data_IF_632187335358
#
_entry.id   IF_632187335358
#
_cell.length_a   1.000
_cell.length_b   1.000
_cell.length_c   1.000
_cell.angle_alpha   90.00
_cell.angle_beta   90.00
_cell.angle_gamma   90.00
#
_symmetry.space_group_name_H-M   'P 1'
#
loop_
_entity.id
_entity.type
_entity.pdbx_description
1 polymer ?
#
# COMPACT_ATOMS: atom_id res chain seq x y z
N UNK A 1 15.59 22.67 19.98
CA UNK A 1 14.50 23.54 18.63
C UNK A 1 14.90 22.27 17.56
N UNK A 2 13.55 22.04 16.61
CA UNK A 2 13.64 21.02 15.62
C UNK A 2 13.61 22.41 14.36
N UNK A 3 14.54 22.22 13.35
CA UNK A 3 14.51 22.56 12.44
C UNK A 3 13.29 22.33 11.40
N UNK A 4 12.56 23.33 10.71
CA UNK A 4 11.40 23.19 10.11
C UNK A 4 11.42 22.03 9.03
N UNK A 5 12.93 22.72 8.32
CA UNK A 5 13.16 21.55 7.15
C UNK A 5 13.52 19.93 7.60
N UNK A 6 13.69 19.23 8.69
CA UNK A 6 13.86 18.14 9.39
C UNK A 6 12.61 17.84 9.70
N UNK A 7 11.67 18.23 10.26
CA UNK A 7 10.38 17.71 10.71
C UNK A 7 9.20 17.33 9.31
N UNK A 8 9.67 18.59 7.99
CA UNK A 8 8.97 18.06 6.99
C UNK A 8 9.73 16.64 6.27
N UNK A 9 11.09 16.68 6.59
CA UNK A 9 11.52 15.11 5.77
C UNK A 9 11.14 14.02 6.10
N UNK A 10 11.14 13.99 7.98
CA UNK A 10 10.71 12.91 8.62
C UNK A 10 9.34 12.79 8.56
N UNK A 11 8.53 13.88 8.48
CA UNK A 11 7.23 13.61 8.26
C UNK A 11 6.81 12.86 6.52
N UNK A 12 7.74 13.19 5.87
CA UNK A 12 7.51 13.07 4.47
C UNK A 12 8.23 11.99 4.01
N UNK A 13 9.23 11.12 4.72
CA UNK A 13 9.69 9.95 5.13
C UNK A 13 8.50 8.62 5.44
N UNK A 14 8.36 9.11 6.66
CA UNK A 14 6.96 8.52 7.31
C UNK A 14 6.11 8.04 6.23
N UNK A 15 5.36 8.95 5.42
CA UNK A 15 4.06 8.84 4.56
C UNK A 15 4.61 7.96 3.47
N UNK A 16 5.83 8.11 2.96
CA UNK A 16 6.41 7.63 1.45
C UNK A 16 6.46 5.97 2.05
N UNK A 17 6.99 5.88 3.24
CA UNK A 17 7.60 4.47 3.60
C UNK A 17 5.73 3.73 3.83
N UNK A 18 5.17 4.53 4.61
CA UNK A 18 3.44 3.69 4.69
C UNK A 18 2.89 3.72 3.36
N UNK A 19 3.04 4.46 2.71
CA UNK A 19 2.49 4.49 1.14
C UNK A 19 3.46 3.16 0.10
N UNK A 20 4.25 2.87 0.45
CA UNK A 20 5.03 1.93 -0.35
C UNK A 20 4.68 0.37 -0.03
N UNK A 21 4.46 0.47 1.74
CA UNK A 21 3.85 -0.78 2.17
C UNK A 21 1.97 -0.90 1.78
N UNK A 22 1.54 0.28 1.70
CA UNK A 22 0.14 0.04 1.55
C UNK A 22 -0.18 -0.41 -0.01
N UNK A 23 0.41 0.37 -0.78
CA UNK A 23 0.86 -0.14 -2.48
C UNK A 23 1.53 -1.66 -2.39
N UNK A 24 2.41 -1.95 -1.99
CA UNK A 24 2.90 -3.35 -2.09
C UNK A 24 1.54 -4.75 -1.85
N UNK A 25 0.71 -4.39 -0.59
CA UNK A 25 -0.13 -5.09 0.21
C UNK A 25 -1.50 -4.82 -0.77
N UNK A 26 -1.77 -3.67 -1.21
CA UNK A 26 -2.92 -3.47 -2.19
C UNK A 26 -2.94 -4.14 -3.77
N UNK A 27 -1.71 -4.47 -4.58
CA UNK A 27 -1.09 -5.07 -5.58
C UNK A 27 -1.14 -6.57 -4.74
N UNK A 28 -1.18 -6.83 -3.77
CA UNK A 28 -0.84 -8.70 -3.17
C UNK A 28 -2.03 -8.83 -3.25
N UNK A 29 -2.79 -8.56 -2.37
CA UNK A 29 -4.30 -8.96 -2.03
C UNK A 29 -5.45 -8.81 -3.35
N UNK A 30 -5.36 -7.66 -4.00
CA UNK A 30 -6.01 -8.18 -5.42
C UNK A 30 -5.46 -8.81 -6.20
N UNK A 31 -4.33 -9.22 -6.68
CA UNK A 31 -3.91 -10.02 -7.13
C UNK A 31 -4.36 -11.21 -6.97
N UNK A 32 -4.78 -11.65 -5.62
CA UNK A 32 -5.29 -13.00 -5.19
C UNK A 32 -6.70 -13.22 -5.07
N UNK A 33 -7.24 -12.03 -5.30
CA UNK A 33 -8.87 -11.65 -5.35
C UNK A 33 -9.34 -11.75 -6.63
N UNK A 34 -8.73 -11.20 -7.89
CA UNK A 34 -8.59 -11.32 -9.04
C UNK A 34 -8.69 -12.74 -9.47
N UNK A 35 -7.88 -13.54 -9.04
CA UNK A 35 -7.32 -14.95 -9.59
C UNK A 35 -9.11 -15.94 -8.75
N UNK A 36 -9.07 -15.38 -7.71
CA UNK A 36 -10.45 -16.42 -6.93
C UNK A 36 -11.74 -15.88 -7.62
N UNK A 37 -11.55 -14.51 -7.65
CA UNK A 37 -13.02 -14.51 -8.49
C UNK A 37 -13.32 -14.94 -10.05
N UNK A 38 -14.82 -15.32 -9.98
CA UNK A 38 -15.60 -15.36 -11.34
C UNK A 38 -15.53 -14.12 -12.86
N UNK A 39 -14.94 -14.52 -13.60
CA UNK A 39 -14.90 -13.37 -14.65
C UNK A 39 -16.06 -12.29 -15.19
N UNK A 40 -17.09 -13.18 -14.33
CA UNK A 40 -18.53 -11.98 -14.77
C UNK A 40 -18.79 -11.07 -13.64
N UNK A 41 -17.73 -11.12 -12.69
CA UNK A 41 -18.27 -10.07 -11.33
C UNK A 41 -17.62 -8.60 -11.47
N UNK A 42 -17.69 -8.06 -12.91
CA UNK A 42 -17.59 -6.72 -13.18
C UNK A 42 -16.31 -6.30 -12.44
N UNK A 43 -15.31 -7.17 -11.75
CA UNK A 43 -14.60 -6.55 -11.10
C UNK A 43 -13.29 -6.76 -11.91
N UNK A 44 -12.59 -5.79 -11.91
CA UNK A 44 -11.14 -5.58 -12.93
C UNK A 44 -9.85 -5.30 -12.22
N UNK A 45 -8.66 -5.50 -12.41
CA UNK A 45 -7.54 -4.73 -12.63
C UNK A 45 -7.47 -3.20 -12.78
N UNK A 46 -8.40 -2.61 -12.84
CA UNK A 46 -8.60 -1.10 -13.11
C UNK A 46 -9.25 -0.29 -11.30
N UNK A 47 -10.04 -1.34 -10.78
CA UNK A 47 -10.47 -0.98 -9.68
C UNK A 47 -9.60 -0.85 -8.21
N UNK A 48 -8.02 -1.53 -8.74
CA UNK A 48 -7.01 -1.15 -8.15
C UNK A 48 -6.25 0.05 -7.97
N UNK A 49 -6.49 1.17 -9.93
CA UNK A 49 -5.84 2.31 -10.08
C UNK A 49 -6.91 3.42 -9.20
N UNK A 50 -8.18 2.96 -9.04
CA UNK A 50 -9.13 3.54 -8.25
C UNK A 50 -9.22 3.58 -6.93
N UNK A 51 -8.49 2.46 -6.14
CA UNK A 51 -8.40 2.39 -4.71
C UNK A 51 -7.04 2.92 -4.66
N UNK A 52 -5.93 3.31 -5.70
CA UNK A 52 -4.55 3.78 -5.04
C UNK A 52 -4.80 5.37 -5.23
N UNK A 53 -5.76 5.82 -5.84
CA UNK A 53 -6.08 7.35 -6.09
C UNK A 53 -5.13 7.75 -7.55
N UNK A 54 -5.45 7.13 -8.39
CA UNK A 54 -4.23 7.46 -9.44
C UNK A 54 -4.98 7.27 -10.61
N UNK A 55 -6.14 6.76 -10.51
CA UNK A 55 -7.14 7.05 -12.18
C UNK A 55 -7.07 7.99 -12.89
N UNK A 56 -7.30 9.59 -12.48
CA UNK A 56 -7.08 10.54 -13.52
C UNK A 56 -5.94 10.87 -14.03
N UNK A 57 -4.56 10.52 -13.16
CA UNK A 57 -3.33 9.99 -14.42
C UNK A 57 -3.27 8.83 -14.93
N UNK A 58 -3.66 7.68 -14.53
CA UNK A 58 -3.93 6.60 -15.79
C UNK A 58 -4.42 6.95 -16.58
N UNK A 59 -5.73 7.73 -16.48
CA UNK A 59 -6.71 7.46 -17.71
C UNK A 59 -5.96 8.38 -18.96
N UNK A 60 -5.56 9.40 -18.07
CA UNK A 60 -4.57 10.29 -19.09
C UNK A 60 -3.98 9.52 -20.14
N UNK A 61 -3.57 8.57 -19.84
CA UNK A 61 -1.91 7.63 -20.64
C UNK A 61 -2.63 6.78 -21.17
N UNK A 62 -3.40 5.99 -20.39
CA UNK A 62 -3.88 4.78 -21.40
C UNK A 62 -5.20 4.21 -21.19
N UNK A 63 -5.48 3.38 -22.03
CA UNK A 63 -6.86 3.41 -22.87
C UNK A 63 -6.62 2.00 -22.71
N UNK A 64 -5.94 0.88 -22.34
CA UNK A 64 -6.15 -0.64 -21.84
C UNK A 64 -5.81 -0.79 -20.73
N UNK A 65 -6.90 -1.46 -19.35
CA UNK A 65 -6.70 -1.60 -18.26
C UNK A 65 -6.44 -3.49 -18.10
N UNK A 66 -5.60 -3.69 -18.64
CA UNK A 66 -5.05 -5.19 -18.13
C UNK A 66 -4.17 -5.24 -16.95
N UNK A 67 -4.47 -6.55 -16.65
CA UNK A 67 -3.29 -6.75 -15.02
C UNK A 67 -1.97 -6.09 -15.62
N UNK A 68 -1.14 -6.02 -16.53
CA UNK A 68 0.03 -5.73 -16.90
C UNK A 68 0.36 -4.55 -17.07
N UNK A 69 -0.60 -3.79 -17.58
CA UNK A 69 -0.04 -1.99 -17.84
C UNK A 69 -0.77 -1.25 -16.22
N UNK A 70 -1.74 -2.37 -15.76
CA UNK A 70 -2.09 -1.39 -14.05
C UNK A 70 -0.70 -1.88 -12.60
N UNK A 71 -0.20 -2.96 -13.19
CA UNK A 71 0.53 -3.77 -11.94
C UNK A 71 2.13 -2.36 -12.73
N UNK A 72 2.10 -2.56 -14.04
CA UNK A 72 3.45 -2.04 -14.38
C UNK A 72 3.31 0.05 -13.74
N UNK A 73 2.15 0.59 -13.91
CA UNK A 73 1.71 2.07 -13.68
C UNK A 73 1.98 1.94 -11.59
N UNK A 74 1.11 1.15 -11.14
CA UNK A 74 1.04 1.24 -9.90
C UNK A 74 2.88 1.12 -8.94
N UNK A 75 3.56 -0.31 -10.08
CA UNK A 75 4.42 -0.53 -9.19
C UNK A 75 6.15 0.27 -9.61
N UNK A 76 5.87 0.27 -10.93
CA UNK A 76 7.64 0.53 -12.04
C UNK A 76 7.37 2.00 -12.56
N UNK A 77 6.09 2.40 -13.12
CA UNK A 77 6.03 3.50 -13.41
C UNK A 77 6.85 4.60 -12.59
N UNK A 78 7.87 5.81 -12.81
CA UNK A 78 8.42 6.54 -11.94
C UNK A 78 7.88 7.85 -12.87
N UNK A 79 7.26 7.82 -13.45
CA UNK A 79 6.23 8.89 -13.83
C UNK A 79 4.84 9.27 -13.30
N UNK A 80 4.46 7.78 -12.86
CA UNK A 80 3.35 8.39 -11.47
C UNK A 80 4.37 8.74 -9.68
N UNK A 81 4.14 9.90 -9.64
CA UNK A 81 4.15 10.12 -8.27
C UNK A 81 3.81 9.07 -7.43
N UNK A 82 3.07 8.52 -7.84
CA UNK A 82 2.06 7.47 -6.19
C UNK A 82 2.61 6.24 -6.47
N UNK A 83 3.37 5.82 -7.51
CA UNK A 83 4.29 4.10 -7.77
C UNK A 83 4.86 4.28 -6.83
N UNK A 84 5.01 2.85 -6.57
CA UNK A 84 5.88 1.96 -5.23
C UNK A 84 7.36 2.60 -5.84
N UNK A 85 7.71 3.01 -6.91
CA UNK A 85 9.54 3.11 -6.94
C UNK A 85 9.41 4.58 -6.73
N UNK A 86 8.05 5.54 -7.33
CA UNK A 86 8.78 6.71 -7.11
C UNK A 86 8.23 7.28 -5.54
N UNK A 87 7.97 6.14 -5.08
CA UNK A 87 7.25 6.35 -3.32
C UNK A 87 8.96 6.25 -2.57
N UNK A 88 9.48 4.97 -2.94
CA UNK A 88 10.19 4.22 -2.62
C UNK A 88 12.06 5.41 -2.57
N UNK A 89 11.46 5.87 -3.82
CA UNK A 89 12.50 6.98 -4.21
C UNK A 89 12.54 8.07 -3.29
N UNK A 90 11.25 8.54 -2.91
CA UNK A 90 11.37 10.09 -2.28
C UNK A 90 11.35 9.15 -0.32
N UNK A 91 11.55 7.71 0.24
CA UNK A 91 11.94 8.05 1.42
C UNK A 91 13.51 7.93 1.23
N UNK A 92 14.40 7.61 0.51
CA UNK A 92 15.16 7.55 0.25
C UNK A 92 15.97 8.96 0.22
N UNK A 93 15.34 9.64 -0.19
CA UNK A 93 15.70 11.31 -0.16
C UNK A 93 15.71 11.61 0.80
N UNK A 94 14.40 11.38 1.50
CA UNK A 94 13.95 11.92 2.77
C UNK A 94 14.90 11.88 3.89
N UNK A 95 15.15 10.35 4.28
CA UNK A 95 15.90 9.38 5.22
C UNK A 95 17.35 10.58 4.60
N UNK A 96 17.80 10.15 3.28
CA UNK A 96 19.14 10.63 2.98
C UNK A 96 19.61 11.97 3.90
N UNK A 97 18.64 12.95 4.03
CA UNK A 97 18.88 14.43 5.06
C UNK A 97 18.70 14.62 6.42
N UNK A 98 18.43 13.60 7.06
CA UNK A 98 17.66 13.64 7.87
C UNK A 98 18.57 12.66 8.80
N UNK A 99 20.08 12.30 8.51
CA UNK A 99 20.45 10.51 9.12
C UNK A 99 20.83 10.81 10.49
N UNK A 100 21.17 12.35 11.24
CA UNK A 100 21.08 12.56 12.06
C UNK A 100 20.11 12.70 13.27
N UNK A 101 18.83 12.40 12.63
CA UNK A 101 17.55 12.33 13.43
C UNK A 101 16.86 10.94 13.42
N UNK A 102 17.19 10.30 12.31
CA UNK A 102 16.54 8.50 12.54
C UNK A 102 17.84 7.91 12.87
N UNK A 103 17.50 6.97 13.35
CA UNK A 103 18.73 5.56 13.69
C UNK A 103 19.54 5.54 12.29
N UNK A 104 20.67 5.38 12.60
CA UNK A 104 21.86 5.37 11.59
C UNK A 104 21.94 3.67 10.65
N UNK A 105 20.97 3.22 10.96
CA UNK A 105 20.66 1.74 11.07
C UNK A 105 19.33 1.81 9.67
N UNK A 106 18.78 2.71 10.18
CA UNK A 106 17.61 3.15 8.92
C UNK A 106 17.65 3.27 7.40
N UNK A 107 18.96 4.19 7.88
CA UNK A 107 19.52 4.42 6.13
C UNK A 107 19.96 3.62 5.73
N UNK A 108 21.02 2.41 6.31
CA UNK A 108 21.83 1.45 5.83
C UNK A 108 20.29 0.53 5.29
N UNK A 109 19.55 0.11 6.16
CA UNK A 109 18.41 -0.64 5.21
C UNK A 109 17.61 -0.11 4.33
N UNK A 110 17.32 1.17 4.63
CA UNK A 110 16.55 1.95 3.53
C UNK A 110 17.43 2.00 1.75
N UNK A 111 18.59 1.96 2.29
CA UNK A 111 19.17 1.87 0.96
C UNK A 111 19.39 0.49 0.52
N UNK A 112 19.68 -0.62 1.02
CA UNK A 112 19.44 -1.65 0.67
C UNK A 112 18.23 -2.37 0.38
N UNK A 113 16.97 -1.43 0.64
CA UNK A 113 15.41 -1.61 0.55
C UNK A 113 16.01 -1.28 -1.06
N UNK A 114 16.43 -0.12 -1.23
CA UNK A 114 16.04 0.68 -2.73
C UNK A 114 16.96 -0.18 -3.69
N UNK A 115 18.02 -0.62 -3.47
CA UNK A 115 19.15 -1.26 -4.55
C UNK A 115 17.92 -2.54 -4.71
N UNK A 116 17.50 -3.95 -3.46
CA UNK A 116 16.71 -4.83 -3.58
C UNK A 116 15.57 -4.72 -4.65
N UNK A 117 14.98 -3.65 -4.58
CA UNK A 117 13.71 -2.90 -5.51
C UNK A 117 14.44 -3.15 -7.03
N UNK A 118 15.04 -2.18 -6.90
CA UNK A 118 15.91 -1.59 -8.27
C UNK A 118 16.55 -3.13 -9.26
N UNK A 119 16.60 -4.08 -8.40
CA UNK A 119 17.42 -5.10 -8.97
C UNK A 119 16.81 -6.55 -9.26
N UNK A 120 15.31 -6.20 -8.62
CA UNK A 120 14.26 -7.61 -8.53
C UNK A 120 12.68 -6.71 -9.13
N UNK A 121 12.69 -5.60 -9.47
CA UNK A 121 11.41 -4.95 -9.99
C UNK A 121 10.84 -5.87 -11.29
N UNK A 122 11.26 -6.57 -11.95
CA UNK A 122 10.73 -7.34 -13.36
C UNK A 122 10.11 -8.42 -12.51
N UNK A 123 10.86 -8.56 -11.30
CA UNK A 123 9.72 -9.97 -10.70
C UNK A 123 8.47 -9.30 -9.99
N UNK A 124 8.34 -8.07 -9.80
CA UNK A 124 6.58 -7.87 -9.37
C UNK A 124 5.76 -7.81 -10.42
N UNK A 125 5.96 -7.33 -11.99
CA UNK A 125 5.64 -7.43 -12.83
C UNK A 125 5.34 -9.07 -13.61
N UNK A 126 6.41 -10.04 -13.14
CA UNK A 126 5.67 -11.36 -13.46
C UNK A 126 4.85 -12.18 -12.09
N UNK A 127 3.85 -12.50 -12.77
CA UNK A 127 2.83 -13.04 -12.27
C UNK A 127 3.29 -14.44 -10.94
N UNK A 128 4.32 -15.20 -11.80
CA UNK A 128 4.49 -16.41 -10.52
C UNK A 128 5.94 -15.86 -9.60
N UNK A 129 6.24 -14.47 -9.90
CA UNK A 129 7.53 -14.23 -8.64
C UNK A 129 7.20 -12.98 -7.78
N UNK A 130 5.55 -12.13 -8.51
CA UNK A 130 4.96 -11.02 -7.90
C UNK A 130 4.88 -11.26 -5.90
N UNK A 131 3.65 -12.11 -5.56
CA UNK A 131 3.78 -12.37 -4.21
C UNK A 131 5.08 -12.61 -3.63
N UNK A 132 6.33 -13.45 -3.97
CA UNK A 132 7.20 -13.36 -2.85
C UNK A 132 7.95 -11.71 -3.16
N UNK A 133 7.89 -11.22 -3.85
CA UNK A 133 8.26 -9.81 -4.15
C UNK A 133 7.87 -8.71 -3.15
N UNK A 134 6.52 -8.53 -3.55
CA UNK A 134 5.67 -7.94 -2.84
C UNK A 134 5.94 -8.64 -1.20
N UNK A 135 5.55 -9.38 -0.62
CA UNK A 135 5.78 -9.59 0.25
C UNK A 135 7.47 -9.62 0.81
N UNK A 136 8.20 -9.27 0.38
CA UNK A 136 9.28 -8.98 0.50
C UNK A 136 9.39 -7.57 1.12
N UNK A 137 8.88 -6.79 0.33
CA UNK A 137 8.70 -5.16 0.11
C UNK A 137 7.93 -4.85 1.68
N UNK A 138 6.97 -5.49 1.70
CA UNK A 138 6.13 -5.37 3.38
C UNK A 138 6.85 -5.93 4.69
N UNK A 139 7.82 -6.53 4.24
CA UNK A 139 8.58 -7.02 5.06
C UNK A 139 9.86 -5.86 5.84
N UNK A 140 10.59 -5.73 4.68
CA UNK A 140 11.79 -4.33 5.06
C UNK A 140 10.89 -3.28 5.14
N UNK A 141 9.14 -2.91 4.58
CA UNK A 141 8.64 -1.74 5.66
C UNK A 141 8.42 -1.83 6.85
N UNK A 142 8.28 -2.95 7.38
CA UNK A 142 8.41 -3.66 8.77
C UNK A 142 9.11 -3.20 9.61
N UNK A 143 9.92 -4.14 9.12
CA UNK A 143 11.69 -4.04 9.60
C UNK A 143 12.09 -2.43 10.14
N UNK A 144 11.89 -1.62 8.88
CA UNK A 144 12.16 -0.58 9.33
C UNK A 144 11.13 0.52 10.15
N UNK A 145 9.96 0.45 9.96
CA UNK A 145 9.33 0.94 11.07
C UNK A 145 9.01 0.17 12.33
N UNK A 146 9.88 -0.91 12.57
CA UNK A 146 10.47 -1.62 13.90
C UNK A 146 11.46 -1.48 14.30
N UNK A 147 12.31 -0.85 13.76
CA UNK A 147 13.90 -0.41 13.98
C UNK A 147 13.40 0.90 14.81
N UNK A 148 12.36 1.91 13.90
CA UNK A 148 12.13 3.24 14.32
C UNK A 148 11.37 3.67 15.48
N UNK A 149 10.90 2.39 15.38
CA UNK A 149 9.26 2.43 16.66
C UNK A 149 10.29 1.89 18.11
N UNK A 150 11.36 0.96 18.01
CA UNK A 150 12.55 1.13 19.18
C UNK A 150 13.25 1.51 19.36
N UNK A 151 14.49 2.29 18.80
CA UNK A 151 15.87 2.62 18.91
C UNK A 151 15.24 4.29 18.26
N UNK A 152 14.03 5.16 18.02
CA UNK A 152 14.32 6.35 18.02
C UNK A 152 14.11 7.19 19.05
N UNK A 153 14.54 8.13 19.28
CA UNK A 153 14.40 8.81 20.67
C UNK A 153 13.16 9.60 20.14
N UNK A 154 11.76 9.61 21.78
CA UNK A 154 10.74 10.12 21.53
C UNK A 154 10.55 11.47 21.88
N UNK A 155 11.25 12.07 20.81
CA UNK A 155 11.03 13.84 20.34
C UNK A 155 10.76 14.82 19.70
N UNK A 156 10.67 15.73 19.42
CA UNK A 156 9.37 16.35 18.30
C UNK A 156 9.24 15.11 17.08
N UNK A 157 11.08 14.62 16.55
CA UNK A 157 11.10 14.03 15.12
C UNK A 157 10.13 12.93 15.31
N UNK A 158 9.90 12.12 16.53
CA UNK A 158 9.48 10.74 16.25
C UNK A 158 7.90 11.16 16.11
N UNK A 159 7.60 12.51 16.95
CA UNK A 159 5.75 12.85 16.50
C UNK A 159 5.58 13.52 15.17
N UNK A 160 6.34 13.91 14.39
CA UNK A 160 5.91 14.07 13.40
C UNK A 160 6.39 12.67 12.26
N UNK A 161 7.01 11.60 12.45
CA UNK A 161 7.24 10.95 11.92
C UNK A 161 5.80 9.63 12.13
N UNK A 162 5.02 9.53 13.36
CA UNK A 162 4.13 8.98 13.66
C UNK A 162 2.84 9.74 13.03
N UNK A 163 3.48 11.13 12.82
CA UNK A 163 1.43 12.42 12.44
C UNK A 163 1.86 11.82 10.99
N UNK A 164 3.00 12.22 9.96
CA UNK A 164 3.06 11.39 8.78
C UNK A 164 2.52 10.24 8.53
N UNK A 165 2.75 9.06 9.00
CA UNK A 165 2.34 7.75 8.94
C UNK A 165 1.02 7.51 9.33
N UNK A 166 0.63 7.78 10.88
CA UNK A 166 -0.68 7.84 10.64
C UNK A 166 -2.12 8.49 9.84
N UNK A 167 -1.11 9.57 9.22
CA UNK A 167 -2.29 10.63 8.19
C UNK A 167 -2.23 9.47 6.66
N UNK A 168 -1.39 9.12 6.11
CA UNK A 168 -1.03 8.17 5.17
C UNK A 168 -1.84 6.85 5.20
N UNK A 169 -1.79 6.49 6.87
CA UNK A 169 -2.72 5.02 6.83
C UNK A 169 -3.99 5.64 6.91
N UNK A 170 -4.40 6.56 7.32
CA UNK A 170 -5.96 7.32 7.58
C UNK A 170 -6.30 7.63 5.64
N UNK A 171 -5.54 8.26 4.61
CA UNK A 171 -6.20 8.82 3.36
C UNK A 171 -6.14 7.25 2.71
N UNK A 172 -5.14 6.11 2.88
CA UNK A 172 -5.16 4.79 2.43
C UNK A 172 -6.22 4.19 2.98
N UNK A 173 -6.86 3.89 4.02
CA UNK A 173 -7.86 3.45 4.26
C UNK A 173 -8.65 4.08 3.86
N UNK A 174 -9.45 5.01 3.86
CA UNK A 174 -10.77 5.96 3.00
C UNK A 174 -10.70 5.39 1.68
N UNK A 175 -9.64 5.02 0.97
CA UNK A 175 -9.53 4.96 -0.45
C UNK A 175 -9.97 3.13 -0.71
N UNK A 176 -9.51 2.59 0.19
CA UNK A 176 -9.52 1.05 -0.05
C UNK A 176 -11.22 0.81 0.48
N UNK A 177 -11.62 1.37 1.97
CA UNK A 177 -13.00 1.65 2.03
C UNK A 177 -13.87 2.04 1.39
N UNK A 178 -13.47 3.25 0.10
CA UNK A 178 -14.55 3.60 -0.77
C UNK A 178 -14.60 2.14 -2.29
N UNK A 179 -13.21 2.26 -2.35
CA UNK A 179 -13.29 1.17 -3.76
C UNK A 179 -14.04 0.00 -3.42
N UNK A 180 -13.91 -0.49 -2.24
CA UNK A 180 -14.44 -1.85 -1.73
C UNK A 180 -16.24 -1.45 -1.50
N UNK A 181 -16.71 -0.44 -0.65
CA UNK A 181 -18.12 -0.05 -0.54
C UNK A 181 -18.78 0.09 -2.79
N UNK A 182 -18.45 0.89 -3.56
CA UNK A 182 -18.49 1.20 -4.88
C UNK A 182 -18.12 -0.40 -5.33
N UNK A 183 -17.61 -1.44 -5.31
CA UNK A 183 -17.14 -2.99 -5.74
C UNK A 183 -18.54 -3.26 -4.91
N UNK A 184 -18.88 -3.21 -3.57
CA UNK A 184 -20.32 -4.06 -3.06
C UNK A 184 -21.34 -3.44 -3.46
N UNK A 185 -21.64 -2.36 -3.72
CA UNK A 185 -22.89 -1.92 -4.31
C UNK A 185 -23.35 -2.21 -5.67
N UNK A 186 -22.61 -2.45 -6.56
CA UNK A 186 -22.98 -3.53 -7.83
C UNK A 186 -23.02 -4.79 -7.75
N UNK A 187 -22.70 -5.15 -6.61
CA UNK A 187 -22.70 -6.89 -6.48
C UNK A 187 -24.04 -7.29 -5.90
N UNK A 188 -24.48 -6.20 -5.19
CA UNK A 188 -25.79 -5.98 -4.03
C UNK A 188 -27.12 -6.33 -5.02
N UNK A 189 -26.82 -5.50 -6.04
CA UNK A 189 -28.05 -5.52 -7.19
C UNK A 189 -27.50 -7.12 -8.05
N UNK A 190 -26.97 -7.80 -8.14
CA UNK A 190 -26.53 -8.75 -8.35
C UNK A 190 -27.05 -10.21 -7.72
N UNK A 191 -27.21 -10.16 -6.47
CA UNK A 191 -27.07 -11.43 -5.35
C UNK A 191 -26.18 -12.16 -5.40
N UNK A 192 -24.54 -11.48 -5.15
CA UNK A 192 -23.92 -12.15 -5.44
C UNK A 192 -22.91 -11.81 -4.54
N UNK A 193 -23.84 -12.81 -2.99
CA UNK A 193 -23.41 -12.91 -1.24
C UNK A 193 -21.59 -13.28 -1.31
N UNK A 194 -21.06 -14.09 -2.21
CA UNK A 194 -19.69 -14.81 -1.66
C UNK A 194 -19.08 -14.16 -2.69
N UNK A 195 -19.42 -13.37 -3.29
CA UNK A 195 -18.23 -12.15 -4.26
C UNK A 195 -18.10 -11.32 -2.79
N UNK A 196 -19.30 -10.38 -3.06
CA UNK A 196 -19.12 -9.63 -1.65
C UNK A 196 -18.12 -9.65 -0.36
N UNK A 197 -18.63 -11.15 0.23
CA UNK A 197 -17.87 -11.39 1.29
C UNK A 197 -15.98 -11.28 0.91
N UNK A 198 -15.78 -12.00 -0.67
CA UNK A 198 -13.97 -11.94 -1.09
C UNK A 198 -13.58 -10.72 -0.85
N UNK A 199 -15.03 -9.49 -1.27
CA UNK A 199 -14.36 -8.29 -1.98
C UNK A 199 -14.03 -7.43 -0.11
N UNK A 200 -14.76 -7.68 0.39
CA UNK A 200 -14.89 -7.36 2.10
C UNK A 200 -13.69 -8.18 2.52
N UNK A 201 -13.48 -9.32 2.29
CA UNK A 201 -11.60 -9.74 2.83
C UNK A 201 -10.71 -9.45 2.44
N UNK A 202 -10.71 -8.93 1.04
CA UNK A 202 -9.80 -8.36 0.26
C UNK A 202 -9.51 -6.99 0.72
N UNK A 203 -10.69 -5.83 1.21
CA UNK A 203 -10.49 -4.70 2.00
C UNK A 203 -9.88 -5.25 3.39
N UNK A 204 -10.01 -5.79 4.40
CA UNK A 204 -9.39 -6.16 5.63
C UNK A 204 -8.09 -6.67 5.37
N UNK A 205 -7.77 -7.43 4.19
CA UNK A 205 -6.46 -8.27 4.15
C UNK A 205 -5.77 -6.92 3.55
N UNK A 206 -6.04 -6.42 3.22
CA UNK A 206 -5.23 -4.78 2.65
C UNK A 206 -5.18 -3.59 3.85
N UNK A 207 -5.83 -3.72 4.56
CA UNK A 207 -6.01 -3.17 5.81
C UNK A 207 -4.85 -3.90 7.03
N UNK A 208 -4.60 -5.15 6.83
CA UNK A 208 -4.52 -5.47 7.89
C UNK A 208 -5.23 -5.69 9.17
N UNK A 209 -6.52 -6.02 8.61
CA UNK A 209 -7.27 -5.70 9.71
C UNK A 209 -8.61 -6.94 10.06
N UNK A 210 -7.90 -8.36 9.00
CA UNK A 210 -8.57 -9.48 8.90
C UNK A 210 -8.63 -10.12 10.47
N UNK A 211 -7.80 -10.11 10.92
CA UNK A 211 -7.73 -10.66 12.81
C UNK A 211 -8.18 -10.14 13.58
N UNK A 212 -8.16 -8.60 13.81
CA UNK A 212 -8.80 -7.56 14.27
C UNK A 212 -10.67 -7.64 14.30
N UNK A 213 -11.17 -7.70 12.91
CA UNK A 213 -12.15 -8.37 12.72
C UNK A 213 -12.93 -9.39 12.95
N UNK A 214 -12.04 -10.53 13.08
CA UNK A 214 -12.46 -11.79 13.47
C UNK A 214 -12.69 -12.17 14.60
N UNK A 215 -11.67 -11.56 15.14
CA UNK A 215 -11.91 -11.74 17.09
C UNK A 215 -13.26 -10.43 17.82
N UNK A 216 -13.49 -9.34 16.87
CA UNK A 216 -14.25 -8.65 17.35
C UNK A 216 -15.98 -8.96 16.83
N UNK A 217 -16.29 -10.02 15.56
CA UNK A 217 -17.14 -9.96 15.72
C UNK A 217 -17.93 -11.65 15.43
N UNK A 218 -16.77 -12.43 16.23
CA UNK A 218 -16.40 -13.68 15.88
C UNK A 218 -17.24 -14.38 15.01
N UNK A 219 -17.52 -13.74 13.81
CA UNK A 219 -18.18 -14.81 12.73
C UNK A 219 -17.13 -14.60 11.81
N UNK A 220 -17.51 -15.56 10.24
CA UNK A 220 -16.76 -15.62 9.52
C UNK A 220 -17.06 -14.28 9.06
N UNK A 221 -16.25 -13.58 7.82
CA UNK A 221 -15.95 -12.46 7.00
C UNK A 221 -17.91 -12.32 6.58
N UNK A 222 -18.46 -11.35 6.52
CA UNK A 222 -19.79 -11.69 6.32
C UNK A 222 -20.27 -10.07 5.59
N UNK A 223 -20.43 -10.18 4.47
CA UNK A 223 -20.50 -8.28 3.78
C UNK A 223 -21.76 -8.14 4.27
N UNK A 224 -22.72 -8.26 4.72
CA UNK A 224 -23.65 -7.61 5.34
C UNK A 224 -23.54 -6.96 6.50
N UNK A 225 -22.61 -7.46 7.16
CA UNK A 225 -22.19 -7.12 8.52
C UNK A 225 -21.00 -5.96 8.45
N UNK A 226 -20.84 -5.55 7.27
CA UNK A 226 -19.42 -4.93 7.13
C UNK A 226 -19.99 -3.42 6.74
N UNK A 227 -21.14 -3.37 6.48
CA UNK A 227 -21.60 -1.74 5.85
C UNK A 227 -22.36 -0.99 7.03
#
# INVERSE_FOLDING_TARGET
MMLSRVAERVYWFARYLERVESMARLIQVYTGLLFDLPRDTGISWHNLVIASGSHGEYNRRFTVQDEKRVVKFLLEDVSNPSSLASSLRMVRENIRTTRDIVPQESWELVNEFQIYVSDNIAQGLNRRYRHEFLEEIIKTCQQINGLIADTMRRDAAWHFLNMGRSLERADMTIRILEAGASMSSDLIENDTNHVLDAVWGSVLGTLNATMPYRRTMKVAINGDDSA
#
